data_IF_378870120871
#
_entry.id   IF_378870120871
#
_cell.length_a   1.000
_cell.length_b   1.000
_cell.length_c   1.000
_cell.angle_alpha   90.00
_cell.angle_beta   90.00
_cell.angle_gamma   90.00
#
_symmetry.space_group_name_H-M   'P 1'
#
loop_
_entity.id
_entity.type
_entity.pdbx_description
1 polymer ?
#
# COMPACT_ATOMS: atom_id res chain seq x y z
N UNK A 1 -26.87 -9.47 -5.14
CA UNK A 1 -28.10 -9.88 -5.51
C UNK A 1 -28.51 -9.06 -6.32
N UNK A 2 -28.92 -8.03 -6.26
CA UNK A 2 -29.04 -7.18 -7.63
C UNK A 2 -28.59 -6.81 -8.97
N UNK A 3 -27.13 -7.15 -8.98
CA UNK A 3 -26.30 -7.17 -9.65
C UNK A 3 -26.51 -8.71 -10.33
N UNK A 4 -26.50 -10.04 -9.70
CA UNK A 4 -26.87 -11.09 -10.11
C UNK A 4 -28.17 -11.34 -11.13
N UNK A 5 -29.12 -10.81 -10.82
CA UNK A 5 -30.63 -10.39 -11.57
C UNK A 5 -30.51 -9.70 -12.81
N UNK A 6 -29.78 -8.57 -12.50
CA UNK A 6 -29.14 -7.95 -13.81
C UNK A 6 -28.76 -8.94 -14.54
N UNK A 7 -27.48 -9.54 -14.73
CA UNK A 7 -26.92 -10.10 -15.80
C UNK A 7 -27.82 -11.64 -15.73
N UNK A 8 -28.61 -11.81 -14.93
CA UNK A 8 -29.48 -13.42 -15.24
C UNK A 8 -30.56 -12.62 -16.31
N UNK A 9 -31.05 -11.42 -16.30
CA UNK A 9 -32.04 -11.06 -17.87
C UNK A 9 -31.30 -11.16 -19.25
N UNK A 10 -29.42 -10.98 -19.16
CA UNK A 10 -29.20 -10.65 -20.26
C UNK A 10 -28.23 -12.40 -20.57
N UNK A 11 -28.18 -13.22 -19.47
CA UNK A 11 -27.65 -14.47 -19.34
C UNK A 11 -28.33 -15.38 -19.37
N UNK A 12 -29.37 -16.18 -20.08
CA UNK A 12 -29.71 -17.28 -19.81
C UNK A 12 -28.56 -18.91 -20.17
N UNK A 13 -28.76 -19.44 -18.88
CA UNK A 13 -27.69 -20.37 -18.56
C UNK A 13 -26.59 -20.37 -17.99
N UNK A 14 -25.85 -19.23 -17.16
CA UNK A 14 -25.02 -19.22 -16.61
C UNK A 14 -25.78 -19.50 -14.97
N UNK A 15 -24.99 -20.30 -14.42
CA UNK A 15 -24.99 -20.17 -12.92
C UNK A 15 -24.06 -18.82 -12.16
N UNK A 16 -24.40 -18.29 -10.93
CA UNK A 16 -23.86 -17.42 -10.48
C UNK A 16 -23.38 -17.95 -9.09
N UNK A 17 -22.13 -17.24 -8.79
CA UNK A 17 -21.60 -17.66 -7.50
C UNK A 17 -20.61 -16.49 -7.20
N UNK A 18 -21.15 -16.14 -5.44
CA UNK A 18 -19.79 -14.67 -4.76
C UNK A 18 -19.20 -15.29 -4.08
N UNK A 19 -17.79 -14.67 -4.68
CA UNK A 19 -16.56 -15.14 -3.45
C UNK A 19 -16.84 -14.33 -2.27
N UNK A 20 -17.54 -14.86 -1.22
CA UNK A 20 -17.43 -14.06 0.31
C UNK A 20 -16.51 -14.03 1.09
N UNK A 21 -15.34 -14.58 0.72
CA UNK A 21 -14.20 -14.08 1.46
C UNK A 21 -13.50 -12.62 0.77
N UNK A 22 -12.53 -11.95 2.11
CA UNK A 22 -12.23 -10.57 2.18
C UNK A 22 -11.73 -10.53 0.81
N UNK A 23 -11.59 -9.55 0.15
CA UNK A 23 -10.91 -9.40 -0.90
C UNK A 23 -10.39 -7.93 -0.48
N UNK A 24 -8.69 -7.09 -0.23
CA UNK A 24 -8.19 -6.02 0.07
C UNK A 24 -7.65 -5.58 -1.70
N UNK A 25 -7.58 -6.12 -2.36
CA UNK A 25 -6.57 -5.85 -3.90
C UNK A 25 -6.41 -7.08 -4.68
N UNK A 26 -5.86 -7.03 -5.86
CA UNK A 26 -5.85 -7.98 -6.98
C UNK A 26 -4.45 -8.86 -7.01
N UNK A 27 -3.58 -8.70 -5.50
CA UNK A 27 -2.43 -9.48 -4.79
C UNK A 27 -2.91 -10.41 -4.21
N UNK A 28 -4.32 -10.92 -4.03
CA UNK A 28 -4.51 -12.06 -3.62
C UNK A 28 -6.04 -12.25 -4.68
N UNK A 29 -6.08 -13.26 -5.21
CA UNK A 29 -7.48 -13.90 -6.26
C UNK A 29 -8.09 -14.94 -5.77
N UNK A 30 -7.74 -15.66 -4.33
CA UNK A 30 -8.47 -17.18 -4.06
C UNK A 30 -8.38 -17.99 -5.20
N UNK A 31 -7.19 -18.31 -5.78
CA UNK A 31 -6.91 -19.24 -7.01
C UNK A 31 -7.23 -20.54 -6.82
N UNK A 32 -7.40 -21.17 -5.61
CA UNK A 32 -8.11 -22.14 -5.52
C UNK A 32 -9.81 -22.58 -5.38
N UNK A 33 -10.10 -21.32 -5.48
CA UNK A 33 -11.78 -20.92 -5.63
C UNK A 33 -11.69 -20.92 -7.10
N UNK A 34 -11.21 -19.86 -7.53
CA UNK A 34 -11.50 -19.02 -8.95
C UNK A 34 -11.50 -20.54 -10.41
N UNK A 35 -10.31 -21.21 -9.76
CA UNK A 35 -9.70 -22.24 -10.86
C UNK A 35 -11.41 -23.12 -11.42
N UNK A 36 -12.59 -22.92 -10.45
CA UNK A 36 -13.56 -24.12 -10.69
C UNK A 36 -14.39 -23.60 -11.30
N UNK A 37 -14.33 -22.20 -11.90
CA UNK A 37 -15.16 -21.26 -12.67
C UNK A 37 -14.67 -21.21 -14.02
N UNK A 38 -15.66 -21.16 -14.85
CA UNK A 38 -15.10 -20.71 -16.48
C UNK A 38 -14.91 -19.27 -16.43
N UNK A 39 -15.70 -18.47 -15.54
CA UNK A 39 -15.26 -16.53 -15.75
C UNK A 39 -15.24 -16.31 -14.42
N UNK A 40 -14.05 -15.49 -13.96
CA UNK A 40 -14.16 -14.80 -12.72
C UNK A 40 -14.32 -13.33 -12.79
N UNK A 41 -15.36 -12.84 -12.76
CA UNK A 41 -15.78 -11.14 -12.62
C UNK A 41 -14.36 -10.25 -11.07
N UNK A 42 -13.28 -10.00 -11.46
CA UNK A 42 -13.04 -8.94 -10.04
C UNK A 42 -13.57 -7.63 -9.82
N UNK A 43 -13.95 -7.26 -9.03
CA UNK A 43 -14.54 -5.56 -9.28
C UNK A 43 -13.52 -4.98 -8.17
N UNK A 44 -13.48 -3.27 -8.93
CA UNK A 44 -12.88 -2.69 -8.11
C UNK A 44 -11.22 -2.26 -8.24
N UNK A 45 -10.40 -3.62 -8.81
CA UNK A 45 -8.96 -2.97 -8.76
C UNK A 45 -8.61 -3.43 -9.85
N UNK A 46 -7.34 -2.73 -10.37
CA UNK A 46 -6.44 -3.59 -11.34
C UNK A 46 -5.82 -4.73 -11.34
N UNK A 47 -5.19 -5.05 -12.45
CA UNK A 47 -3.93 -6.29 -12.17
C UNK A 47 -2.93 -5.73 -11.76
N UNK A 48 -2.14 -6.78 -10.71
CA UNK A 48 -1.19 -6.49 -9.94
C UNK A 48 0.22 -6.71 -10.26
N UNK A 49 1.25 -5.32 -10.20
CA UNK A 49 1.85 -5.72 -11.30
C UNK A 49 3.01 -6.57 -11.04
N UNK A 50 2.89 -6.95 -10.18
CA UNK A 50 4.08 -8.41 -9.73
C UNK A 50 3.55 -9.88 -9.70
N UNK A 51 1.94 -9.79 -9.62
CA UNK A 51 1.29 -11.33 -9.34
C UNK A 51 0.34 -11.20 -10.95
N UNK A 52 0.20 -12.02 -11.53
CA UNK A 52 -0.39 -12.56 -12.66
C UNK A 52 -1.31 -13.85 -12.10
N UNK A 53 -2.94 -12.99 -11.75
CA UNK A 53 -3.64 -14.37 -11.98
C UNK A 53 -3.96 -15.60 -13.07
N UNK A 54 -4.86 -16.60 -12.72
CA UNK A 54 -5.61 -16.92 -13.74
C UNK A 54 -6.08 -16.65 -14.59
N UNK A 55 -6.03 -17.03 -16.04
CA UNK A 55 -6.15 -16.41 -17.23
C UNK A 55 -7.94 -16.19 -17.46
N UNK A 56 -8.85 -17.08 -16.39
CA UNK A 56 -10.37 -17.10 -16.35
C UNK A 56 -10.99 -15.38 -15.58
N UNK A 57 -9.90 -15.05 -14.96
CA UNK A 57 -10.06 -13.83 -13.96
C UNK A 57 -10.17 -12.33 -14.81
N UNK A 58 -11.22 -11.94 -15.19
CA UNK A 58 -11.44 -10.48 -16.39
C UNK A 58 -11.86 -9.44 -14.50
N UNK A 59 -10.53 -7.87 -14.81
CA UNK A 59 -10.96 -6.95 -14.22
C UNK A 59 -11.70 -5.92 -14.15
N UNK A 60 -13.10 -6.06 -13.45
CA UNK A 60 -13.82 -4.72 -14.00
C UNK A 60 -13.80 -3.58 -13.67
N UNK A 61 -13.40 -2.39 -13.88
CA UNK A 61 -13.04 -1.13 -13.51
C UNK A 61 -13.90 -0.21 -12.37
N UNK A 62 -14.45 -0.16 -11.20
CA UNK A 62 -15.53 1.31 -10.34
C UNK A 62 -14.94 2.63 -9.96
N UNK A 63 -14.74 3.12 -11.61
CA UNK A 63 -13.77 4.16 -11.48
C UNK A 63 -15.17 5.30 -11.10
N UNK A 64 -14.61 6.32 -10.34
CA UNK A 64 -15.51 7.27 -9.36
C UNK A 64 -15.60 8.46 -10.69
N UNK A 65 -17.06 8.90 -10.42
CA UNK A 65 -17.50 10.02 -11.33
C UNK A 65 -17.37 10.88 -10.90
N UNK A 66 -16.85 11.45 -9.49
CA UNK A 66 -16.70 12.51 -8.63
C UNK A 66 -15.37 13.31 -9.69
N UNK A 67 -15.86 14.81 -9.42
CA UNK A 67 -14.69 15.70 -9.86
C UNK A 67 -14.42 16.57 -8.96
N UNK A 68 -13.28 16.99 -8.76
CA UNK A 68 -12.90 18.29 -7.99
C UNK A 68 -13.91 19.55 -8.40
N UNK A 69 -14.05 19.82 -7.59
CA UNK A 69 -15.06 21.54 -6.77
C UNK A 69 -13.67 22.57 -7.55
N UNK A 70 -14.11 23.83 -8.01
CA UNK A 70 -13.75 24.68 -8.09
C UNK A 70 -13.04 25.60 -6.62
N UNK A 71 -14.27 25.33 -5.78
CA UNK A 71 -13.93 25.45 -4.29
C UNK A 71 -12.69 24.61 -3.44
N UNK A 72 -13.25 23.44 -3.89
CA UNK A 72 -11.66 22.10 -3.55
C UNK A 72 -10.09 22.40 -4.58
N UNK A 73 -10.17 22.44 -5.41
CA UNK A 73 -9.25 23.14 -6.13
C UNK A 73 -8.66 24.41 -5.78
N UNK A 74 -9.11 25.62 -5.25
CA UNK A 74 -8.98 26.84 -4.93
C UNK A 74 -7.99 26.60 -3.57
N UNK A 75 -8.64 25.46 -2.22
CA UNK A 75 -7.93 24.91 -1.26
C UNK A 75 -6.47 24.47 -1.56
N UNK A 76 -6.65 23.86 -2.46
CA UNK A 76 -5.79 23.46 -2.98
C UNK A 76 -4.20 24.22 -3.25
N UNK A 77 -4.74 24.19 -4.37
CA UNK A 77 -3.87 26.01 -4.87
C UNK A 77 -3.07 26.53 -3.11
N UNK A 78 -4.37 27.16 -1.95
CA UNK A 78 -3.73 27.42 -1.24
C UNK A 78 -3.01 27.07 -0.19
N UNK A 79 -3.24 26.13 -0.18
CA UNK A 79 -2.41 24.67 1.19
C UNK A 79 -0.91 24.60 0.00
N UNK A 80 -0.60 24.77 -1.24
CA UNK A 80 0.19 24.45 -1.69
C UNK A 80 1.52 26.01 -2.09
N UNK A 81 0.69 26.86 -1.96
CA UNK A 81 1.16 28.19 -2.19
C UNK A 81 1.89 28.25 -0.38
N UNK A 82 1.06 28.34 0.44
CA UNK A 82 1.21 27.99 2.01
C UNK A 82 2.44 27.63 2.22
N UNK A 83 2.41 26.53 1.71
CA UNK A 83 3.57 25.27 1.75
C UNK A 83 4.95 25.44 0.87
N UNK A 84 4.48 26.74 0.27
CA UNK A 84 5.96 27.40 -0.69
C UNK A 84 5.86 26.40 -1.57
N UNK A 85 5.60 25.23 -1.96
CA UNK A 85 5.14 24.24 -3.01
C UNK A 85 5.51 24.85 -4.38
N UNK A 86 6.18 24.57 -5.31
CA UNK A 86 6.15 25.05 -7.12
C UNK A 86 6.62 23.98 -7.98
N UNK A 87 6.80 23.02 -7.81
CA UNK A 87 7.48 21.71 -8.31
C UNK A 87 6.67 20.36 -7.65
N UNK A 88 5.66 19.67 -8.56
CA UNK A 88 4.80 18.74 -7.67
C UNK A 88 4.15 17.49 -8.63
N UNK A 89 4.55 16.54 -7.64
CA UNK A 89 3.91 14.88 -8.33
C UNK A 89 2.01 14.79 -8.24
N UNK A 90 1.90 14.50 -8.66
CA UNK A 90 0.18 14.09 -8.58
C UNK A 90 -0.13 12.79 -9.05
N UNK A 91 -0.29 12.09 -7.49
CA UNK A 91 -0.77 10.59 -7.35
C UNK A 91 -1.81 10.14 -7.26
N UNK A 92 -2.54 9.01 -7.16
CA UNK A 92 -4.30 8.75 -7.13
C UNK A 92 -4.21 7.65 -6.87
N UNK A 93 -5.18 7.08 -6.20
CA UNK A 93 -5.46 5.59 -6.21
C UNK A 93 -6.61 5.28 -7.47
N UNK A 94 -6.85 3.52 -7.67
CA UNK A 94 -7.34 3.38 -9.26
C UNK A 94 -8.42 3.91 -9.65
N UNK A 95 -9.64 3.99 -8.61
CA UNK A 95 -10.61 4.86 -8.78
C UNK A 95 -10.92 5.90 -8.93
N UNK A 96 -9.75 7.07 -8.54
CA UNK A 96 -9.69 8.57 -9.05
C UNK A 96 -8.89 8.44 -10.25
N UNK A 97 -8.72 7.57 -10.92
CA UNK A 97 -7.38 7.91 -12.04
C UNK A 97 -7.98 8.15 -13.32
N UNK A 98 -8.79 8.79 -13.57
CA UNK A 98 -9.38 9.98 -14.84
C UNK A 98 -10.02 11.28 -13.62
N UNK A 99 -9.40 11.59 -12.68
CA UNK A 99 -9.23 12.71 -12.39
C UNK A 99 -8.05 13.69 -12.12
N UNK A 100 -6.95 12.70 -12.00
CA UNK A 100 -5.21 12.92 -12.13
C UNK A 100 -4.93 14.30 -13.33
N UNK A 101 -5.65 13.94 -14.69
CA UNK A 101 -5.05 14.45 -15.96
C UNK A 101 -5.78 16.12 -15.27
N UNK A 102 -6.76 16.48 -14.94
CA UNK A 102 -7.89 17.31 -14.57
C UNK A 102 -7.48 18.42 -13.71
N UNK A 103 -6.85 17.32 -12.50
CA UNK A 103 -6.19 18.16 -11.45
C UNK A 103 -4.44 18.87 -11.80
N UNK A 104 -4.34 18.06 -12.35
CA UNK A 104 -2.85 18.16 -13.03
C UNK A 104 -2.84 19.49 -14.13
N UNK A 105 -4.00 19.20 -14.94
CA UNK A 105 -3.63 20.57 -15.81
C UNK A 105 -4.14 21.72 -14.96
N UNK A 106 -4.86 21.75 -13.82
CA UNK A 106 -5.27 23.26 -13.28
C UNK A 106 -4.41 23.54 -12.49
N UNK A 107 -3.32 22.37 -11.85
CA UNK A 107 -1.72 23.33 -11.44
C UNK A 107 -1.49 24.00 -12.33
N UNK A 108 -1.03 23.46 -13.06
CA UNK A 108 -0.37 23.74 -14.70
C UNK A 108 -0.36 25.24 -14.85
N UNK A 109 -1.87 25.53 -15.20
CA UNK A 109 -2.36 26.78 -15.20
C UNK A 109 -2.34 28.16 -14.13
N UNK A 110 -2.51 27.33 -13.12
CA UNK A 110 -1.59 27.84 -11.45
C UNK A 110 -0.16 28.53 -11.50
N UNK A 111 0.79 27.69 -12.60
CA UNK A 111 1.90 28.36 -12.29
C UNK A 111 2.65 26.71 -11.50
N UNK A 112 1.83 26.20 -11.27
CA UNK A 112 2.84 24.64 -10.56
C UNK A 112 3.57 24.05 -11.88
N UNK A 113 4.50 23.17 -11.78
CA UNK A 113 5.29 22.63 -12.70
C UNK A 113 4.95 20.85 -11.83
N UNK A 114 4.28 20.54 -13.16
CA UNK A 114 3.74 18.55 -12.36
C UNK A 114 4.59 17.63 -13.06
N UNK A 115 5.34 16.95 -12.51
CA UNK A 115 6.79 16.44 -13.51
C UNK A 115 6.34 14.67 -13.21
N UNK A 116 5.28 14.44 -12.79
CA UNK A 116 5.40 12.71 -13.11
C UNK A 116 4.47 12.58 -14.67
N UNK A 117 4.28 11.70 -14.58
CA UNK A 117 3.17 11.22 -16.31
C UNK A 117 2.00 11.06 -15.11
N UNK A 118 0.76 12.47 -15.49
CA UNK A 118 -0.83 12.18 -15.10
C UNK A 118 -1.25 10.97 -15.82
N UNK A 119 -0.98 10.12 -16.98
CA UNK A 119 -1.58 9.29 -17.71
C UNK A 119 -1.11 7.95 -16.64
N UNK A 120 -0.01 7.60 -16.00
CA UNK A 120 0.32 6.65 -15.30
C UNK A 120 0.50 7.20 -13.12
N UNK A 121 -0.57 7.79 -13.00
CA UNK A 121 -0.25 7.93 -11.59
C UNK A 121 -1.24 7.44 -10.89
N UNK A 122 -1.57 6.11 -11.14
CA UNK A 122 -2.14 5.20 -9.87
C UNK A 122 -1.11 5.09 -9.29
N UNK A 123 -1.09 4.88 -7.49
CA UNK A 123 -0.50 3.83 -6.55
C UNK A 123 -1.41 2.88 -5.92
N UNK A 124 -0.64 2.40 -5.36
CA UNK A 124 -1.20 1.12 -4.60
C UNK A 124 0.06 1.21 -3.25
N UNK A 125 -0.97 0.45 -2.24
CA UNK A 125 -0.35 0.39 -0.98
C UNK A 125 0.46 -0.27 -0.83
N UNK A 126 1.33 -0.88 -1.48
CA UNK A 126 2.49 -1.12 -1.37
C UNK A 126 3.78 -1.15 -2.77
N UNK A 127 2.85 -0.11 -3.94
CA UNK A 127 3.30 0.05 -5.36
C UNK A 127 3.33 1.47 -5.12
N UNK A 128 4.33 2.60 -5.50
CA UNK A 128 4.65 3.74 -5.65
C UNK A 128 5.15 4.21 -6.87
N UNK A 129 4.49 3.43 -7.78
CA UNK A 129 5.01 3.76 -9.29
C UNK A 129 6.29 4.28 -9.55
N UNK A 130 6.85 5.77 -9.86
CA UNK A 130 8.12 6.11 -10.09
C UNK A 130 7.88 7.38 -9.20
N UNK A 131 7.19 7.63 -8.14
CA UNK A 131 7.10 8.47 -7.31
C UNK A 131 8.62 8.85 -6.54
N UNK A 132 9.31 7.71 -6.72
CA UNK A 132 10.79 8.13 -6.34
C UNK A 132 11.86 8.81 -7.25
N UNK A 133 10.95 8.73 -8.51
CA UNK A 133 12.18 9.79 -9.75
C UNK A 133 12.52 11.03 -9.81
N UNK A 134 11.20 11.61 -9.21
CA UNK A 134 11.18 13.23 -9.04
C UNK A 134 11.52 13.46 -7.53
N UNK A 135 11.57 12.88 -6.67
CA UNK A 135 12.41 12.59 -5.70
C UNK A 135 12.96 14.25 -5.00
N UNK A 136 13.77 14.78 -5.86
CA UNK A 136 15.06 15.55 -5.34
C UNK A 136 14.62 16.79 -6.50
N UNK A 137 13.50 16.92 -6.88
CA UNK A 137 13.19 18.11 -8.07
C UNK A 137 12.20 18.61 -7.51
N UNK A 138 10.81 17.59 -7.20
CA UNK A 138 9.79 18.13 -6.92
C UNK A 138 9.97 18.66 -5.07
N UNK A 139 9.08 19.60 -4.71
CA UNK A 139 8.26 20.17 -3.12
C UNK A 139 7.67 19.50 -2.58
N UNK A 140 6.73 18.72 -2.93
CA UNK A 140 5.41 17.92 -2.57
C UNK A 140 4.81 17.45 -3.54
N UNK A 141 4.27 16.30 -2.75
CA UNK A 141 3.10 15.10 -2.99
C UNK A 141 2.06 15.53 -3.35
N UNK A 142 1.35 16.10 -4.08
CA UNK A 142 -0.22 15.42 -3.98
C UNK A 142 -1.26 14.36 -4.13
N UNK A 143 -1.92 13.69 -3.63
CA UNK A 143 -2.43 12.46 -3.55
C UNK A 143 -3.66 12.42 -2.87
N UNK A 144 -4.24 12.16 -4.54
CA UNK A 144 -6.01 12.16 -4.50
C UNK A 144 -6.41 10.81 -3.95
N UNK A 145 -6.74 11.07 -2.74
CA UNK A 145 -7.17 9.94 -1.92
C UNK A 145 -8.52 10.08 -0.86
N UNK A 146 -9.27 9.21 -0.79
CA UNK A 146 -10.15 9.42 0.80
C UNK A 146 -9.64 8.93 2.13
N UNK A 147 -8.85 7.91 1.89
CA UNK A 147 -8.28 7.42 3.53
C UNK A 147 -6.70 7.65 3.43
N UNK A 148 -6.18 8.35 4.60
CA UNK A 148 -4.55 8.29 4.92
C UNK A 148 -3.86 7.89 4.47
N UNK A 149 -3.80 6.22 4.05
CA UNK A 149 -3.34 5.26 3.69
C UNK A 149 -2.23 5.29 2.74
N UNK A 150 -2.44 5.82 1.42
CA UNK A 150 -1.41 5.79 0.36
C UNK A 150 -0.48 7.08 0.75
N UNK A 151 -1.54 8.42 1.21
CA UNK A 151 -0.64 9.52 1.60
C UNK A 151 0.41 9.33 2.49
N UNK A 152 0.06 8.46 3.42
CA UNK A 152 1.20 8.10 4.61
C UNK A 152 1.94 7.03 3.91
N UNK A 153 2.03 6.00 3.42
CA UNK A 153 2.80 5.06 2.68
C UNK A 153 3.82 6.03 2.10
N UNK A 154 3.63 7.08 0.96
CA UNK A 154 4.39 7.61 -0.17
C UNK A 154 5.13 8.70 1.46
N UNK A 155 4.73 9.20 2.05
CA UNK A 155 5.54 10.28 3.60
C UNK A 155 6.43 8.85 4.03
N UNK A 156 6.25 8.03 4.26
CA UNK A 156 7.21 6.94 4.85
C UNK A 156 8.19 6.26 3.76
N UNK A 157 7.86 6.31 2.60
CA UNK A 157 8.69 5.87 1.41
C UNK A 157 9.89 6.53 1.24
N UNK A 158 9.25 8.15 1.48
CA UNK A 158 10.05 9.26 1.42
C UNK A 158 11.07 9.52 2.44
N UNK A 159 10.76 9.04 3.52
CA UNK A 159 11.25 8.91 5.28
C UNK A 159 10.70 10.73 5.57
N UNK A 160 9.54 10.76 5.52
CA UNK A 160 9.14 12.69 5.58
C UNK A 160 10.20 13.72 4.91
N UNK A 161 10.48 13.49 3.99
CA UNK A 161 11.65 14.43 3.39
C UNK A 161 10.50 15.34 2.42
N UNK A 162 9.34 15.26 2.04
CA UNK A 162 8.57 15.89 1.18
C UNK A 162 6.77 15.95 1.63
N UNK A 163 6.62 17.25 1.77
CA UNK A 163 5.30 17.85 2.25
C UNK A 163 4.35 16.47 1.53
N UNK A 164 3.36 16.23 1.96
CA UNK A 164 2.33 15.32 1.24
C UNK A 164 0.66 15.98 1.73
N UNK A 165 0.87 16.41 0.37
CA UNK A 165 -0.91 16.57 0.55
C UNK A 165 -2.18 15.69 -0.18
N UNK A 166 -3.11 15.25 0.80
CA UNK A 166 -4.11 14.63 0.32
C UNK A 166 -5.22 15.66 -0.14
N UNK A 167 -5.97 14.96 -1.51
CA UNK A 167 -6.86 15.92 -1.96
C UNK A 167 -8.15 14.79 -1.80
N UNK A 168 -8.87 14.65 -1.24
CA UNK A 168 -10.49 14.09 -0.85
C UNK A 168 -11.45 14.76 -1.60
N UNK A 169 -11.65 13.75 -2.60
CA UNK A 169 -12.88 13.88 -3.69
C UNK A 169 -14.15 13.84 -2.76
N UNK A 170 -14.36 13.55 -2.03
CA UNK A 170 -15.51 12.42 -1.08
C UNK A 170 -15.74 13.75 -0.03
N UNK A 171 -14.78 13.32 0.49
CA UNK A 171 -15.21 15.04 1.99
C UNK A 171 -15.23 16.23 1.43
N UNK A 172 -14.09 16.46 0.59
CA UNK A 172 -14.39 17.31 -0.24
C UNK A 172 -13.34 19.07 0.66
N UNK A 173 -12.06 17.94 0.49
CA UNK A 173 -11.25 18.35 1.57
C UNK A 173 -9.94 18.51 1.30
N UNK A 174 -8.81 19.45 1.52
CA UNK A 174 -7.83 19.47 1.36
C UNK A 174 -6.87 19.25 2.66
N UNK A 175 -5.70 18.01 2.80
CA UNK A 175 -5.32 17.91 4.00
C UNK A 175 -3.93 17.67 4.23
N UNK A 176 -2.74 18.37 4.79
CA UNK A 176 -1.32 18.29 4.68
C UNK A 176 -1.19 17.12 5.88
N UNK A 177 -0.40 16.19 5.22
CA UNK A 177 -0.65 14.89 6.11
C UNK A 177 0.73 14.87 7.13
N UNK A 178 2.01 15.67 6.87
CA UNK A 178 3.56 16.20 7.36
C UNK A 178 3.12 15.38 9.08
N UNK A 179 2.38 15.87 10.16
CA UNK A 179 2.36 15.79 10.74
C UNK A 179 2.10 13.69 11.42
N UNK A 180 0.95 13.74 10.67
CA UNK A 180 0.78 12.14 10.82
C UNK A 180 2.02 10.73 10.01
N UNK A 181 2.81 11.54 9.35
CA UNK A 181 3.64 10.97 8.79
C UNK A 181 4.84 10.64 9.69
N UNK A 182 5.59 12.51 10.60
CA UNK A 182 5.94 11.97 11.37
C UNK A 182 5.92 11.52 13.02
N UNK A 183 4.43 11.04 13.10
CA UNK A 183 4.00 10.06 13.99
C UNK A 183 4.51 8.94 13.78
N UNK A 184 4.00 8.53 12.55
CA UNK A 184 4.02 6.91 11.81
C UNK A 184 5.74 6.54 11.83
N UNK A 185 6.35 7.53 11.59
CA UNK A 185 7.59 7.43 11.45
C UNK A 185 8.13 6.97 13.07
N UNK A 186 7.70 7.82 13.86
CA UNK A 186 7.89 8.07 15.38
C UNK A 186 7.69 6.28 16.00
N UNK A 187 6.70 5.88 15.38
CA UNK A 187 5.60 4.66 15.78
C UNK A 187 6.85 3.51 15.28
N UNK A 188 7.07 3.74 14.67
CA UNK A 188 7.79 2.48 13.36
C UNK A 188 9.37 2.43 13.89
N UNK A 189 10.06 3.24 14.27
CA UNK A 189 11.22 3.44 14.80
C UNK A 189 11.05 2.97 16.62
N UNK A 190 10.43 3.09 17.29
CA UNK A 190 10.30 2.55 18.31
C UNK A 190 9.61 1.30 18.06
N UNK A 191 9.21 0.59 17.23
CA UNK A 191 9.43 -1.11 17.03
C UNK A 191 10.69 -1.56 16.29
N UNK A 192 11.62 -0.85 15.57
CA UNK A 192 12.30 -1.55 15.43
C UNK A 192 13.31 -1.46 16.59
N UNK A 193 12.94 -0.30 17.75
CA UNK A 193 14.14 -0.43 18.81
C UNK A 193 13.92 -1.45 19.74
N UNK A 194 12.35 -1.79 19.87
CA UNK A 194 12.06 -2.93 20.80
C UNK A 194 12.51 -4.35 19.97
N UNK A 195 12.80 -4.46 18.73
CA UNK A 195 13.34 -5.55 18.17
C UNK A 195 14.91 -5.51 18.29
N UNK A 196 15.66 -4.84 18.49
CA UNK A 196 17.05 -4.84 18.42
C UNK A 196 17.70 -6.08 19.03
N UNK A 197 17.50 -6.32 20.29
CA UNK A 197 17.47 -7.54 20.91
C UNK A 197 17.34 -9.10 21.00
N UNK A 198 16.02 -8.69 19.87
CA UNK A 198 15.33 -10.25 19.52
C UNK A 198 16.43 -11.32 19.09
N UNK A 199 15.97 -12.44 19.38
CA UNK A 199 16.77 -13.57 19.18
C UNK A 199 16.13 -14.57 18.84
N UNK A 200 14.71 -14.42 19.20
CA UNK A 200 14.17 -15.57 17.90
C UNK A 200 12.79 -15.19 17.18
N UNK A 201 13.02 -15.25 15.93
CA UNK A 201 12.09 -14.13 15.24
C UNK A 201 10.90 -15.07 14.39
N UNK A 202 9.79 -14.81 14.60
CA UNK A 202 8.87 -15.35 13.58
C UNK A 202 8.24 -14.54 12.12
N UNK A 203 8.61 -15.27 10.92
CA UNK A 203 8.15 -15.00 9.71
C UNK A 203 6.75 -15.44 9.14
N UNK A 204 6.04 -14.40 8.38
CA UNK A 204 5.03 -14.74 8.76
C UNK A 204 4.74 -14.37 7.11
N UNK A 205 4.41 -15.05 6.05
CA UNK A 205 4.17 -15.42 4.71
C UNK A 205 3.24 -15.06 4.23
N UNK A 206 2.63 -14.13 2.93
CA UNK A 206 1.05 -14.12 2.24
C UNK A 206 1.15 -15.46 1.33
N UNK A 207 0.19 -15.39 1.14
CA UNK A 207 0.31 -16.44 -0.79
C UNK A 207 0.04 -15.50 -1.62
N UNK A 208 0.13 -15.77 -3.13
CA UNK A 208 -0.31 -15.38 -4.46
C UNK A 208 0.84 -14.43 -4.51
N UNK A 209 0.19 -12.53 -4.77
CA UNK A 209 0.65 -11.89 -5.07
C UNK A 209 1.26 -11.32 -3.61
N UNK A 210 0.93 -11.48 -2.57
CA UNK A 210 1.34 -11.29 -1.28
C UNK A 210 2.92 -12.27 -1.04
N UNK A 211 2.88 -13.08 -1.80
CA UNK A 211 4.48 -14.48 -1.44
C UNK A 211 5.66 -12.82 -1.62
N UNK A 212 6.71 -13.45 -1.69
CA UNK A 212 8.01 -12.34 -1.79
C UNK A 212 8.73 -13.45 -1.97
N UNK A 213 9.40 -13.98 -2.59
CA UNK A 213 10.40 -15.30 -1.94
C UNK A 213 11.89 -14.58 -1.70
N UNK A 214 12.05 -13.70 -2.76
CA UNK A 214 13.33 -13.05 -3.06
C UNK A 214 13.56 -12.52 -1.45
N UNK A 215 12.68 -11.88 -1.00
CA UNK A 215 12.47 -10.80 0.03
C UNK A 215 12.65 -11.90 1.62
N UNK A 216 11.99 -13.12 1.66
CA UNK A 216 12.04 -14.00 2.28
C UNK A 216 13.83 -14.68 2.20
N UNK A 217 14.06 -15.08 1.12
CA UNK A 217 15.56 -15.64 1.23
C UNK A 217 16.45 -14.35 1.88
N UNK A 218 16.16 -12.92 1.71
CA UNK A 218 16.96 -12.04 2.20
C UNK A 218 16.82 -11.95 3.49
N UNK A 219 16.01 -12.14 4.41
CA UNK A 219 15.55 -12.05 5.49
C UNK A 219 16.70 -13.18 6.33
N UNK A 220 16.05 -14.52 5.79
CA UNK A 220 16.65 -15.93 6.10
C UNK A 220 17.82 -15.85 6.18
N UNK A 221 18.64 -15.19 5.28
CA UNK A 221 20.42 -15.24 4.40
C UNK A 221 20.32 -14.44 5.98
N UNK A 222 20.15 -13.12 6.37
CA UNK A 222 20.80 -12.59 7.44
C UNK A 222 20.44 -12.82 8.09
N UNK A 223 19.23 -13.60 9.04
CA UNK A 223 19.17 -14.33 10.44
C UNK A 223 20.06 -15.66 10.87
N UNK A 224 19.93 -16.18 9.63
CA UNK A 224 21.26 -16.81 9.31
C UNK A 224 22.64 -16.85 9.63
N UNK A 225 22.98 -16.02 9.34
CA UNK A 225 24.82 -15.19 9.38
C UNK A 225 24.60 -14.94 10.77
N UNK A 226 23.68 -13.85 11.73
CA UNK A 226 23.67 -13.98 12.74
C UNK A 226 23.81 -15.04 13.76
N UNK A 227 23.58 -16.40 13.13
CA UNK A 227 22.69 -17.34 14.34
C UNK A 227 21.68 -16.72 14.83
N UNK A 228 20.60 -16.51 14.39
CA UNK A 228 19.11 -16.49 15.05
C UNK A 228 18.24 -17.20 14.78
N UNK A 229 17.65 -17.47 15.50
CA UNK A 229 16.51 -18.51 15.57
C UNK A 229 15.84 -17.94 14.86
N UNK A 230 14.93 -18.50 14.16
CA UNK A 230 13.51 -18.23 12.98
C UNK A 230 12.48 -19.46 12.91
N UNK A 231 11.70 -19.05 12.89
CA UNK A 231 10.32 -19.86 11.90
C UNK A 231 9.67 -19.07 11.09
N UNK A 232 8.95 -19.75 10.04
CA UNK A 232 8.13 -19.67 9.23
C UNK A 232 6.79 -19.79 8.95
N UNK A 233 5.73 -19.19 8.88
CA UNK A 233 4.41 -19.27 9.01
C UNK A 233 4.17 -18.74 7.62
N UNK A 234 2.73 -19.53 7.10
CA UNK A 234 2.54 -19.10 5.71
C UNK A 234 0.99 -19.19 5.86
N UNK A 235 0.27 -17.87 5.69
CA UNK A 235 -1.46 -17.68 6.05
C UNK A 235 -1.99 -17.03 4.99
N UNK A 236 -3.35 -17.58 4.64
CA UNK A 236 -4.02 -16.57 3.39
C UNK A 236 -4.39 -14.90 3.80
N UNK A 237 -4.72 -14.76 5.15
CA UNK A 237 -5.07 -13.78 5.78
C UNK A 237 -4.16 -13.24 7.40
N UNK A 238 -3.61 -12.61 7.07
CA UNK A 238 -2.54 -12.17 8.43
C UNK A 238 -3.42 -10.73 8.93
N UNK A 239 -4.16 -10.77 10.54
CA UNK A 239 -4.50 -9.89 11.11
C UNK A 239 -4.19 -10.03 12.71
N UNK A 240 -4.82 -9.74 13.40
CA UNK A 240 -4.28 -9.60 15.26
C UNK A 240 -4.97 -11.35 15.84
N UNK A 241 -6.09 -11.52 15.08
CA UNK A 241 -6.41 -12.91 15.64
C UNK A 241 -5.30 -14.13 15.28
N UNK A 242 -5.25 -14.38 14.25
CA UNK A 242 -4.19 -14.95 13.34
C UNK A 242 -2.55 -14.95 14.19
N UNK A 243 -2.25 -13.59 14.02
CA UNK A 243 -0.88 -13.13 15.31
C UNK A 243 -0.92 -13.93 16.76
N UNK A 244 -2.23 -13.53 17.25
CA UNK A 244 -2.76 -14.47 18.93
C UNK A 244 -2.68 -15.97 18.69
N UNK A 245 -2.96 -16.52 17.41
CA UNK A 245 -2.68 -17.88 17.64
C UNK A 245 -1.45 -18.52 17.80
N UNK A 246 -0.56 -17.88 16.48
CA UNK A 246 0.79 -18.22 16.39
C UNK A 246 1.57 -17.64 17.63
N UNK A 247 1.23 -16.91 18.12
CA UNK A 247 2.04 -16.38 19.25
C UNK A 247 2.28 -17.38 20.49
N UNK A 248 3.54 -17.09 20.87
CA UNK A 248 4.29 -17.88 21.63
C UNK A 248 4.79 -17.31 22.62
N UNK A 249 5.10 -17.34 23.93
CA UNK A 249 6.72 -16.74 25.03
C UNK A 249 7.67 -16.48 24.21
N UNK A 250 7.91 -17.27 23.55
CA UNK A 250 9.31 -17.70 22.63
C UNK A 250 9.48 -16.52 21.62
N UNK A 251 8.48 -16.24 20.90
CA UNK A 251 8.62 -14.93 19.71
C UNK A 251 9.27 -13.98 20.78
N UNK A 252 10.08 -13.63 20.12
CA UNK A 252 10.83 -11.60 20.30
C UNK A 252 10.35 -10.87 19.46
N UNK A 253 10.06 -11.07 18.34
CA UNK A 253 9.68 -10.42 17.21
C UNK A 253 8.71 -11.26 15.85
N UNK A 254 7.94 -10.59 15.33
CA UNK A 254 7.17 -11.22 13.99
C UNK A 254 7.90 -9.99 13.05
N UNK A 255 7.81 -10.88 11.84
CA UNK A 255 8.07 -9.78 10.25
C UNK A 255 7.08 -10.32 9.48
N UNK A 256 6.05 -9.13 8.88
CA UNK A 256 5.39 -10.19 7.91
C UNK A 256 5.72 -9.35 6.50
N UNK A 257 5.87 -10.46 6.20
CA UNK A 257 6.42 -10.39 4.45
C UNK A 257 5.26 -9.97 3.41
N UNK A 258 4.09 -10.13 4.08
CA UNK A 258 2.60 -9.77 2.87
C UNK A 258 2.34 -8.96 2.53
N UNK A 259 1.36 -8.56 2.80
CA UNK A 259 0.80 -7.24 2.49
C UNK A 259 1.45 -6.07 3.63
N UNK A 260 2.31 -4.72 3.22
CA UNK A 260 2.94 -4.11 3.77
C UNK A 260 2.25 -3.16 5.23
N UNK A 261 1.04 -3.21 4.42
CA UNK A 261 0.02 -2.14 5.28
C UNK A 261 -0.22 -2.72 7.05
N UNK A 262 -0.20 -3.80 7.11
CA UNK A 262 -0.62 -5.17 7.90
C UNK A 262 0.42 -4.64 9.58
N UNK A 263 1.76 -4.79 9.25
CA UNK A 263 2.85 -3.89 10.30
C UNK A 263 2.23 -2.70 10.61
N UNK A 264 2.35 -1.82 9.97
CA UNK A 264 2.31 0.21 9.85
C UNK A 264 0.88 0.03 10.57
N UNK A 265 -0.37 -0.43 10.12
CA UNK A 265 -1.74 0.52 9.89
C UNK A 265 -2.75 -0.53 10.77
N UNK A 266 -1.95 -1.93 11.06
CA UNK A 266 -3.53 -2.91 11.19
C UNK A 266 -2.47 -3.50 12.66
N UNK A 267 -1.46 -3.66 12.91
CA UNK A 267 -0.78 -4.23 13.51
C UNK A 267 0.37 -3.65 14.56
N UNK A 268 0.23 -2.18 14.61
CA UNK A 268 1.11 -1.55 15.33
C UNK A 268 0.87 -1.41 16.51
N UNK A 269 -0.08 -1.72 16.94
CA UNK A 269 -0.59 -1.81 18.78
C UNK A 269 -0.25 -2.73 19.39
N UNK A 270 0.04 -4.11 18.45
CA UNK A 270 0.52 -5.16 18.74
C UNK A 270 1.50 -5.02 20.00
N UNK A 271 1.56 -6.15 21.18
CA UNK A 271 2.29 -5.94 22.27
C UNK A 271 3.99 -6.29 22.10
N UNK A 272 3.98 -7.53 20.90
CA UNK A 272 5.43 -7.55 20.65
C UNK A 272 5.65 -6.89 19.37
N UNK A 273 6.81 -6.90 18.89
CA UNK A 273 6.78 -5.39 17.34
C UNK A 273 6.77 -6.74 16.61
N UNK A 274 5.76 -6.03 15.91
CA UNK A 274 5.59 -6.36 14.73
C UNK A 274 6.24 -5.19 13.14
N UNK A 275 7.40 -5.84 12.58
CA UNK A 275 7.94 -5.23 11.46
C UNK A 275 7.38 -5.80 9.95
N UNK A 276 7.97 -4.53 9.16
CA UNK A 276 7.90 -4.51 7.92
C UNK A 276 9.42 -5.33 7.49
N UNK A 277 9.48 -6.40 6.28
CA UNK A 277 10.89 -6.69 5.99
C UNK A 277 12.02 -5.75 6.20
N UNK A 278 11.46 -3.88 5.48
CA UNK A 278 12.76 -3.03 5.97
C UNK A 278 12.79 -2.80 6.82
N UNK A 279 12.11 -2.94 8.02
CA UNK A 279 12.39 -2.47 9.54
C UNK A 279 12.77 -3.88 9.81
N UNK A 280 12.86 -4.97 9.64
CA UNK A 280 13.71 -6.14 10.41
C UNK A 280 15.11 -6.07 9.36
N UNK A 281 15.20 -5.57 8.38
CA UNK A 281 16.62 -5.48 8.03
C UNK A 281 17.63 -4.43 8.23
N UNK A 282 16.73 -3.26 8.90
CA UNK A 282 17.35 -2.44 9.94
C UNK A 282 17.65 -3.01 10.87
N UNK A 283 17.03 -3.70 11.56
CA UNK A 283 17.53 -4.34 13.00
C UNK A 283 18.76 -5.45 12.28
N UNK A 284 18.66 -6.52 11.35
CA UNK A 284 19.73 -7.19 11.08
C UNK A 284 20.94 -6.55 10.36
N UNK A 285 20.56 -5.13 9.85
CA UNK A 285 22.00 -5.32 9.45
C UNK A 285 22.70 -3.53 9.93
N UNK A 286 21.96 -3.27 10.80
CA UNK A 286 22.13 -2.19 11.62
C UNK A 286 22.22 -0.71 11.27
N UNK A 287 20.82 -0.75 10.24
CA UNK A 287 21.00 0.18 9.16
C UNK A 287 20.14 1.82 10.24
N UNK A 288 20.66 2.98 10.03
CA UNK A 288 20.05 4.05 10.59
C UNK A 288 18.71 4.72 9.82
N UNK A 289 18.80 4.90 8.62
CA UNK A 289 17.41 4.91 8.18
C UNK A 289 16.30 4.39 7.91
N UNK A 290 15.42 4.65 8.12
CA UNK A 290 14.04 4.33 7.99
C UNK A 290 14.07 3.77 6.46
N UNK A 291 13.28 2.00 6.41
CA UNK A 291 14.17 0.96 5.18
C UNK A 291 12.20 0.98 4.95
N UNK A 292 11.74 1.76 3.75
CA UNK A 292 10.09 1.20 3.43
C UNK A 292 10.41 -0.18 2.68
N UNK A 293 9.14 -1.01 3.33
CA UNK A 293 8.69 -2.35 3.07
C UNK A 293 9.74 -3.19 2.02
N UNK A 294 9.85 -2.70 0.71
CA UNK A 294 9.78 -2.93 -0.61
C UNK A 294 11.47 -2.13 -0.71
N UNK A 295 12.02 -2.05 -0.17
CA UNK A 295 13.43 -0.90 -0.55
C UNK A 295 14.36 -2.55 -1.22
N UNK A 296 14.33 -2.43 -2.82
CA UNK A 296 15.25 -3.27 -3.56
C UNK A 296 16.24 -3.32 -3.76
N UNK A 297 16.75 -1.99 -3.13
CA UNK A 297 18.48 -2.07 -2.80
C UNK A 297 19.05 -2.48 -2.22
N UNK A 298 18.23 -3.37 -0.89
CA UNK A 298 18.38 -3.82 0.49
C UNK A 298 18.41 -5.17 0.37
N UNK A 299 17.60 -5.88 -0.48
CA UNK A 299 17.12 -7.06 -0.23
C UNK A 299 17.43 -7.79 -1.20
#
# INVERSE_FOLDING_TARGET
VELINELSTYLNDVYFVVDANPIYGSCILNNYLVKDYDLVLHFGHEPYPYYRGPDNVVFIDFLSKLRPTNELMSELISSLNSLGCRKVSVYTVHQHKKSTEVIGKYLMSYGFEVLNNLSNATIMGCWFNDALRYLDLIDCYVVVSSGLFHPLGLGLLTTGRKHIVQLDLYRGEVRVVDDEVSKYLRIRYSKVMEALDSRVWCLIHGIEGQYRGFIRDSLVRSLRSKGLKYYEYRTHIVNEEVLRNIDTVEFDVYVITSCPRIPIDDLSHYEKPVLTPGEALMVLKGLRDYVFPWSHNLI
#
